data_IF_228906869728
#
_entry.id   IF_228906869728
#
_cell.length_a   1.000
_cell.length_b   1.000
_cell.length_c   1.000
_cell.angle_alpha   90.00
_cell.angle_beta   90.00
_cell.angle_gamma   90.00
#
_symmetry.space_group_name_H-M   'P 1'
#
loop_
_entity.id
_entity.type
_entity.pdbx_description
1 polymer ?
#
# COMPACT_ATOMS: atom_id res chain seq x y z
N UNK A 1 6.64 28.46 9.57
CA UNK A 1 6.76 27.81 10.71
C UNK A 1 7.70 26.57 10.81
N UNK A 2 9.20 26.54 11.04
CA UNK A 2 9.65 25.15 11.05
C UNK A 2 9.75 24.30 11.93
N UNK A 3 8.62 24.24 12.35
CA UNK A 3 8.64 22.93 13.35
C UNK A 3 9.52 21.90 12.73
N UNK A 4 10.67 21.56 13.76
CA UNK A 4 11.61 20.57 13.45
C UNK A 4 10.39 19.19 14.15
N UNK A 5 9.99 18.19 13.00
CA UNK A 5 8.80 17.16 13.51
C UNK A 5 9.99 15.87 13.23
N UNK A 6 9.35 14.52 14.41
CA UNK A 6 10.25 13.64 13.62
C UNK A 6 9.49 13.13 13.05
N UNK A 7 9.92 12.31 12.20
CA UNK A 7 9.27 11.64 10.75
C UNK A 7 8.96 10.00 11.05
N UNK A 8 9.87 9.73 12.29
CA UNK A 8 9.07 7.79 12.96
C UNK A 8 8.12 8.69 13.54
N UNK A 9 7.63 9.39 13.97
CA UNK A 9 6.45 9.69 14.78
C UNK A 9 5.24 9.53 13.85
N UNK A 10 5.54 9.60 12.77
CA UNK A 10 4.51 9.61 11.55
C UNK A 10 4.06 8.24 10.89
N UNK A 11 3.05 7.95 10.89
CA UNK A 11 2.70 7.00 9.77
C UNK A 11 1.79 7.75 8.22
N UNK A 12 2.39 7.66 7.38
CA UNK A 12 1.60 8.04 6.14
C UNK A 12 0.15 6.71 5.73
N UNK A 13 -0.98 7.71 5.60
CA UNK A 13 -2.51 6.61 5.23
C UNK A 13 -2.67 7.24 3.91
N UNK A 14 -3.07 6.62 3.09
CA UNK A 14 -3.83 6.79 1.70
C UNK A 14 -4.63 6.02 1.68
N UNK A 15 -6.08 6.70 1.60
CA UNK A 15 -7.45 6.53 1.29
C UNK A 15 -7.89 6.32 0.09
N UNK A 16 -8.71 5.43 -1.02
CA UNK A 16 -8.85 6.15 -2.50
C UNK A 16 -10.15 5.53 -2.58
N UNK A 17 -10.71 6.32 -3.45
CA UNK A 17 -12.11 5.70 -3.53
C UNK A 17 -12.19 5.81 -4.98
N UNK A 18 -13.48 6.00 -5.87
CA UNK A 18 -13.65 6.07 -6.89
C UNK A 18 -13.86 7.28 -7.31
N UNK A 19 -14.15 8.56 -6.69
CA UNK A 19 -14.53 9.85 -6.71
C UNK A 19 -13.25 10.56 -6.22
N UNK A 20 -12.15 10.06 -5.19
CA UNK A 20 -11.42 10.70 -4.21
C UNK A 20 -10.48 10.19 -3.60
N UNK A 21 -8.93 10.44 -3.84
CA UNK A 21 -8.28 10.69 -3.08
C UNK A 21 -7.57 10.82 -1.71
N UNK A 22 -7.46 10.54 -1.00
CA UNK A 22 -6.80 11.26 0.32
C UNK A 22 -5.89 10.61 1.00
N UNK A 23 -4.57 11.76 1.54
CA UNK A 23 -3.42 11.37 2.05
C UNK A 23 -3.06 12.19 3.38
N UNK A 24 -3.35 11.04 4.75
CA UNK A 24 -3.44 11.69 6.04
C UNK A 24 -2.74 11.02 6.60
N UNK A 25 -1.45 11.62 7.20
CA UNK A 25 -0.69 11.53 7.82
C UNK A 25 -1.14 11.53 9.88
N UNK A 26 -1.17 10.11 10.21
CA UNK A 26 -1.49 9.35 11.33
C UNK A 26 -0.23 9.58 12.68
N UNK A 27 -0.55 10.46 13.44
CA UNK A 27 0.13 9.90 14.81
C UNK A 27 0.47 8.59 15.13
N UNK A 28 1.66 8.05 15.49
CA UNK A 28 1.88 7.06 15.90
C UNK A 28 1.23 6.82 17.79
N UNK A 29 0.52 6.15 17.66
CA UNK A 29 -0.56 5.53 19.10
C UNK A 29 -1.69 6.57 19.61
N UNK A 30 -1.92 7.68 18.08
CA UNK A 30 -2.73 8.51 18.19
C UNK A 30 -2.94 9.64 19.31
N UNK A 31 -1.76 9.84 19.41
CA UNK A 31 -1.57 11.26 20.71
C UNK A 31 -1.58 12.63 20.17
N UNK A 32 -1.11 12.23 18.96
CA UNK A 32 -1.91 13.91 17.92
C UNK A 32 -2.76 14.21 17.23
N UNK A 33 -3.39 14.90 16.74
CA UNK A 33 -4.47 15.08 15.58
C UNK A 33 -3.59 14.56 14.12
N UNK A 34 -4.56 13.61 13.60
CA UNK A 34 -4.03 13.38 12.08
C UNK A 34 -4.13 14.46 11.28
N UNK A 35 -2.75 15.03 10.37
CA UNK A 35 -2.98 15.72 9.77
C UNK A 35 -3.16 15.48 8.07
N UNK A 36 -4.27 15.92 7.54
CA UNK A 36 -4.60 15.49 5.94
C UNK A 36 -3.03 16.80 5.32
N UNK A 37 -2.39 15.47 4.30
CA UNK A 37 -1.41 16.07 3.69
C UNK A 37 -2.00 16.02 2.27
N UNK A 38 -2.93 15.86 1.59
CA UNK A 38 -3.26 15.60 0.43
C UNK A 38 -5.12 15.08 0.17
N UNK A 39 -5.41 16.24 -0.48
CA UNK A 39 -6.87 15.71 -1.40
C UNK A 39 -6.86 15.76 -2.52
N UNK A 40 -7.79 14.89 -2.83
CA UNK A 40 -8.25 15.47 -4.66
C UNK A 40 -9.25 14.72 -5.09
N UNK A 41 -10.23 15.45 -6.13
CA UNK A 41 -11.60 14.83 -5.80
C UNK A 41 -11.69 14.81 -7.72
N UNK A 42 -12.93 14.04 -8.06
CA UNK A 42 -12.49 13.35 -9.32
C UNK A 42 -11.08 12.99 -9.68
N UNK A 43 -10.28 12.18 -8.71
CA UNK A 43 -9.47 11.30 -9.19
C UNK A 43 -9.41 10.08 -9.55
N UNK A 44 -8.87 9.58 -10.78
CA UNK A 44 -9.21 7.84 -10.44
C UNK A 44 -8.07 7.65 -10.20
N UNK A 45 -8.29 6.63 -9.46
CA UNK A 45 -7.21 5.68 -8.63
C UNK A 45 -6.26 5.16 -9.77
N UNK A 46 -5.21 5.39 -10.24
CA UNK A 46 -3.74 4.72 -11.11
C UNK A 46 -2.59 4.75 -10.44
N UNK A 47 -1.43 3.80 -10.81
CA UNK A 47 -0.28 4.44 -10.51
C UNK A 47 0.11 5.75 -11.00
N UNK A 48 -0.17 6.65 -12.00
CA UNK A 48 0.86 7.60 -12.34
C UNK A 48 -0.34 8.70 -11.40
N UNK A 49 -1.15 8.25 -10.85
CA UNK A 49 -2.24 9.22 -9.34
C UNK A 49 -1.28 8.98 -8.44
N UNK A 50 -0.76 8.16 -7.82
CA UNK A 50 -0.10 7.42 -6.83
C UNK A 50 1.03 8.00 -6.64
N UNK A 51 1.76 8.24 -7.97
CA UNK A 51 3.15 8.39 -8.41
C UNK A 51 3.39 10.26 -7.94
N UNK A 52 2.03 10.22 -8.35
CA UNK A 52 2.28 12.33 -8.31
C UNK A 52 1.92 12.07 -6.66
N UNK A 53 1.04 11.76 -6.54
CA UNK A 53 0.81 12.35 -4.91
C UNK A 53 2.06 11.71 -4.02
N UNK A 54 3.13 10.88 -4.16
CA UNK A 54 4.17 10.26 -3.56
C UNK A 54 5.68 11.43 -3.84
N UNK A 55 5.19 12.21 -5.16
CA UNK A 55 6.23 12.55 -5.14
C UNK A 55 5.86 14.20 -5.07
N UNK A 56 4.32 14.76 -4.70
CA UNK A 56 4.35 15.74 -4.14
C UNK A 56 4.06 15.97 -2.74
N UNK A 57 4.11 15.11 -2.35
CA UNK A 57 4.03 14.55 -0.35
C UNK A 57 5.40 14.58 -0.24
N UNK A 58 6.89 14.76 -1.35
CA UNK A 58 8.33 14.11 -0.77
C UNK A 58 8.73 13.14 -0.11
N UNK A 59 7.81 11.85 -0.33
CA UNK A 59 8.02 10.49 0.13
C UNK A 59 9.63 10.30 0.59
N UNK A 60 10.11 10.44 0.01
CA UNK A 60 11.88 10.21 -0.53
C UNK A 60 12.83 11.19 0.89
N UNK A 61 12.21 11.92 1.01
CA UNK A 61 12.44 12.74 1.88
C UNK A 61 12.08 12.01 3.61
N UNK A 62 11.33 11.68 3.88
CA UNK A 62 10.64 11.16 4.41
C UNK A 62 10.54 10.03 5.22
N UNK A 63 9.92 8.98 4.45
CA UNK A 63 10.47 7.31 4.59
C UNK A 63 9.19 7.03 5.82
N UNK A 64 7.89 7.30 5.85
CA UNK A 64 7.20 6.73 6.35
C UNK A 64 6.66 5.96 6.03
N UNK A 65 6.32 5.60 7.60
CA UNK A 65 5.75 4.23 7.20
C UNK A 65 3.99 4.09 6.32
N UNK A 66 3.91 3.32 5.72
CA UNK A 66 2.62 3.83 5.09
C UNK A 66 1.62 2.43 5.24
N UNK A 67 0.46 2.81 5.45
CA UNK A 67 -0.93 2.23 5.11
C UNK A 67 -1.74 2.63 4.47
N UNK A 68 -2.56 1.56 4.00
CA UNK A 68 -3.87 2.02 3.20
C UNK A 68 -4.41 0.39 3.01
N UNK A 69 -5.72 0.93 1.93
CA UNK A 69 -6.38 -0.13 1.25
C UNK A 69 -5.58 -1.24 1.04
N UNK A 70 -5.62 -2.74 0.40
CA UNK A 70 -4.20 -3.26 -0.11
C UNK A 70 -4.06 -3.04 -1.28
N UNK A 71 -5.37 -2.68 -2.24
CA UNK A 71 -5.43 -2.00 -3.85
C UNK A 71 -4.26 -1.10 -3.98
N UNK A 72 -4.38 0.06 -2.68
CA UNK A 72 -3.96 1.30 -2.94
C UNK A 72 -1.91 0.64 -2.87
N UNK A 73 -2.08 0.10 -1.59
CA UNK A 73 -0.97 -0.79 -1.53
C UNK A 73 -0.01 -1.42 -2.74
N UNK A 74 -1.00 -2.17 -3.10
CA UNK A 74 -0.51 -2.68 -4.34
C UNK A 74 -0.40 -1.98 -5.66
N UNK A 75 -0.69 -0.94 -5.50
CA UNK A 75 -0.17 0.02 -7.13
C UNK A 75 1.29 0.82 -6.14
N UNK A 76 1.73 1.14 -5.24
CA UNK A 76 2.27 1.82 -4.30
C UNK A 76 3.87 0.72 -4.60
N UNK A 77 3.10 -0.45 -4.40
CA UNK A 77 4.38 -1.56 -5.02
C UNK A 77 4.86 -2.19 -5.93
N UNK A 78 3.82 -1.09 -6.84
CA UNK A 78 3.60 -1.46 -8.69
C UNK A 78 3.02 -3.18 -9.06
N UNK A 79 2.34 -3.43 -8.00
CA UNK A 79 1.60 -4.82 -8.66
C UNK A 79 0.54 -4.48 -9.88
N UNK A 80 0.43 -5.40 -10.95
CA UNK A 80 -0.25 -5.90 -11.55
C UNK A 80 -2.24 -6.03 -11.36
N UNK A 81 -2.58 -5.32 -11.00
CA UNK A 81 -4.23 -5.35 -10.99
C UNK A 81 -4.91 -6.47 -11.59
N UNK A 82 -6.13 -6.84 -11.00
CA UNK A 82 -6.74 -8.04 -11.31
C UNK A 82 -6.59 -9.35 -11.13
N UNK A 83 -7.28 -10.32 -11.70
CA UNK A 83 -6.83 -11.47 -11.49
C UNK A 83 -5.65 -12.16 -11.65
N UNK A 84 -4.28 -11.94 -10.98
CA UNK A 84 -2.83 -12.58 -11.54
C UNK A 84 -2.37 -13.54 -10.32
N UNK A 85 -1.80 -14.07 -11.36
CA UNK A 85 -0.79 -15.74 -10.77
C UNK A 85 -0.23 -15.18 -9.17
N UNK A 86 0.77 -13.95 -9.43
CA UNK A 86 1.32 -13.69 -7.56
C UNK A 86 0.73 -12.29 -7.45
N UNK A 87 -0.33 -12.01 -7.16
CA UNK A 87 -1.18 -10.52 -6.12
C UNK A 87 -0.60 -10.69 -5.07
N UNK A 88 0.48 -11.28 -4.55
CA UNK A 88 0.63 -10.79 -3.02
C UNK A 88 2.32 -9.80 -3.03
N UNK A 89 1.86 -8.57 -2.63
CA UNK A 89 3.58 -8.14 -2.45
C UNK A 89 4.25 -8.73 -0.96
N UNK A 90 4.04 -9.53 -0.17
CA UNK A 90 4.54 -10.20 0.41
C UNK A 90 5.03 -11.25 0.48
N UNK A 91 4.93 -12.36 -0.43
CA UNK A 91 5.39 -13.48 -0.67
C UNK A 91 4.70 -13.91 -2.43
N UNK A 92 5.02 -14.85 -2.79
CA UNK A 92 4.73 -15.58 -4.41
C UNK A 92 3.67 -16.35 -4.15
N UNK A 93 2.78 -16.44 -3.53
CA UNK A 93 1.50 -17.35 -3.44
C UNK A 93 0.57 -17.12 -4.80
N UNK A 94 0.54 -18.42 -5.12
CA UNK A 94 0.65 -18.60 -6.93
C UNK A 94 -1.02 -19.07 -6.80
N UNK A 95 -2.13 -18.23 -7.09
CA UNK A 95 -3.22 -18.01 -6.89
C UNK A 95 -4.14 -19.26 -8.08
N UNK A 96 -3.16 -19.71 -8.69
CA UNK A 96 -3.85 -20.57 -10.04
C UNK A 96 -3.65 -22.33 -9.28
N UNK A 97 -2.56 -22.48 -8.09
CA UNK A 97 -2.81 -23.35 -7.95
C UNK A 97 -3.46 -23.72 -6.82
N UNK A 98 -4.36 -24.03 -6.78
CA UNK A 98 -5.71 -24.58 -6.32
C UNK A 98 -5.28 -25.85 -5.53
N UNK A 99 -5.19 -26.66 -5.53
CA UNK A 99 -4.83 -27.82 -4.62
C UNK A 99 -3.97 -27.16 -3.71
N UNK A 100 -3.03 -26.26 -3.92
CA UNK A 100 -2.14 -26.46 -2.76
C UNK A 100 -2.75 -25.25 -1.97
N UNK A 101 -3.71 -24.59 -1.59
CA UNK A 101 -4.32 -22.97 -1.27
C UNK A 101 -4.41 -23.26 0.25
N UNK A 102 -5.20 -24.63 0.58
CA UNK A 102 -5.59 -25.32 1.62
C UNK A 102 -4.25 -25.57 2.45
N UNK A 103 -3.39 -26.53 1.90
CA UNK A 103 -2.30 -27.35 2.20
C UNK A 103 -1.05 -26.42 2.69
N UNK A 104 0.00 -25.44 1.89
CA UNK A 104 0.31 -25.14 1.66
C UNK A 104 0.64 -23.59 2.32
N UNK A 105 0.73 -23.37 3.98
CA UNK A 105 0.87 -22.18 4.59
C UNK A 105 2.05 -21.35 4.45
N UNK A 106 3.05 -21.97 3.65
CA UNK A 106 4.08 -21.10 3.66
C UNK A 106 4.77 -21.52 2.29
N UNK A 107 4.17 -20.12 1.53
CA UNK A 107 4.67 -19.49 0.36
C UNK A 107 6.30 -18.71 0.07
N UNK A 108 6.95 -18.61 -0.70
CA UNK A 108 8.08 -17.65 -1.16
C UNK A 108 8.20 -16.86 -1.00
N UNK A 109 8.86 -16.10 -0.23
CA UNK A 109 9.05 -14.78 0.22
C UNK A 109 9.22 -13.78 -0.99
N UNK A 110 8.62 -12.70 -1.30
CA UNK A 110 8.97 -11.80 -2.34
C UNK A 110 9.88 -10.72 -1.98
N UNK A 111 11.18 -11.04 -2.49
CA UNK A 111 12.24 -10.63 -2.98
C UNK A 111 12.44 -9.80 -3.68
N UNK A 112 11.63 -9.72 -5.07
CA UNK A 112 11.98 -8.64 -6.17
C UNK A 112 10.74 -8.27 -6.22
N UNK A 113 11.21 -6.85 -7.06
CA UNK A 113 10.21 -5.63 -7.67
C UNK A 113 10.00 -5.66 -8.73
N UNK A 114 10.89 -6.56 -9.34
CA UNK A 114 11.45 -5.70 -11.21
C UNK A 114 10.22 -5.95 -12.31
N UNK A 115 9.74 -4.56 -12.84
CA UNK A 115 8.66 -4.70 -13.60
C UNK A 115 8.88 -5.48 -14.96
N UNK A 116 7.68 -6.41 -15.53
CA UNK A 116 7.55 -7.82 -15.72
C UNK A 116 7.91 -9.14 -15.04
N UNK A 117 7.90 -9.02 -13.56
CA UNK A 117 8.60 -10.10 -13.66
C UNK A 117 7.75 -10.48 -12.34
N UNK A 118 7.25 -11.53 -11.43
CA UNK A 118 6.65 -12.17 -11.18
C UNK A 118 4.77 -11.00 -10.50
N UNK A 119 4.40 -11.08 -12.13
CA UNK A 119 2.92 -9.56 -11.78
C UNK A 119 3.35 -8.39 -11.12
N UNK A 120 5.06 -7.67 -11.32
CA UNK A 120 4.80 -6.82 -11.12
C UNK A 120 4.88 -5.59 -12.81
N UNK A 121 4.46 -4.75 -12.38
CA UNK A 121 3.95 -4.62 -13.82
C UNK A 121 4.52 -2.31 -13.73
N UNK A 122 4.61 -1.81 -12.69
CA UNK A 122 5.33 -0.61 -12.28
C UNK A 122 6.46 -1.03 -11.41
N UNK A 123 7.06 0.40 -11.13
CA UNK A 123 8.14 0.59 -10.69
C UNK A 123 7.65 0.81 -8.68
N UNK A 124 8.63 0.78 -7.81
CA UNK A 124 8.39 1.07 -6.79
C UNK A 124 8.03 2.71 -5.94
N UNK A 125 7.04 2.91 -5.74
CA UNK A 125 6.67 4.09 -5.36
C UNK A 125 7.26 4.59 -3.99
N UNK A 126 7.15 3.27 -3.23
CA UNK A 126 7.32 3.41 -1.57
C UNK A 126 8.47 2.13 -1.21
N UNK A 127 8.99 2.39 -0.28
CA UNK A 127 9.47 0.46 0.03
C UNK A 127 8.86 -0.18 0.75
N UNK A 128 8.76 -1.42 0.08
CA UNK A 128 8.12 -2.30 0.80
C UNK A 128 8.06 -2.69 1.94
N UNK A 129 9.28 -2.41 2.89
CA UNK A 129 9.22 -2.83 3.91
C UNK A 129 9.18 -1.70 5.34
N UNK A 130 8.34 -0.23 4.55
CA UNK A 130 7.89 1.00 5.18
C UNK A 130 6.59 0.22 5.03
N UNK A 131 5.69 -0.71 4.36
CA UNK A 131 4.59 -1.18 4.21
C UNK A 131 3.72 -1.84 5.49
N UNK A 132 2.84 -1.42 5.98
CA UNK A 132 2.30 -1.78 7.20
C UNK A 132 0.86 -2.33 6.32
N UNK A 133 0.37 -3.51 6.97
CA UNK A 133 -0.97 -4.40 6.67
C UNK A 133 -1.93 -3.76 7.68
N UNK A 134 -2.95 -2.87 7.20
CA UNK A 134 -3.85 -2.80 7.69
C UNK A 134 -5.01 -3.90 8.67
N UNK A 135 -4.66 -4.05 9.85
CA UNK A 135 -5.61 -5.48 10.30
C UNK A 135 -6.97 -4.51 10.20
N UNK A 136 -7.50 -4.17 10.29
CA UNK A 136 -8.96 -3.70 9.91
C UNK A 136 -9.63 -3.87 8.95
N UNK A 137 -8.59 -3.94 7.50
CA UNK A 137 -8.92 -4.18 6.43
C UNK A 137 -8.82 -5.85 5.82
N UNK A 138 -7.62 -6.31 6.74
CA UNK A 138 -8.21 -8.15 7.03
C UNK A 138 -9.41 -8.34 7.38
N UNK A 139 -9.83 -8.24 8.52
CA UNK A 139 -10.72 -8.34 9.15
C UNK A 139 -11.94 -8.52 8.69
N UNK A 140 -12.06 -7.41 8.12
CA UNK A 140 -13.21 -6.79 7.24
C UNK A 140 -13.31 -8.18 6.31
N UNK A 141 -12.72 -8.14 5.71
CA UNK A 141 -12.30 -9.13 4.26
C UNK A 141 -13.13 -10.18 4.83
N UNK A 142 -12.17 -10.89 5.97
CA UNK A 142 -12.87 -12.54 6.13
C UNK A 142 -14.10 -12.27 6.63
N UNK A 143 -14.37 -11.38 7.18
CA UNK A 143 -16.01 -11.25 7.62
C UNK A 143 -16.43 -11.46 7.05
N UNK A 144 -16.50 -10.67 5.39
CA UNK A 144 -17.24 -10.64 3.96
C UNK A 144 -17.12 -12.37 3.83
N UNK A 145 -16.49 -13.28 3.82
CA UNK A 145 -16.30 -14.36 3.69
C UNK A 145 -17.08 -15.82 4.43
N UNK A 146 -17.65 -14.86 5.82
CA UNK A 146 -18.36 -15.98 6.44
C UNK A 146 -19.77 -15.61 6.42
#
# INVERSE_FOLDING_TARGET
MNQNYDKTEWRLFIDSSKYSLKAVLLHNGNKKPSIPIGHAVNCKESYETMRTLINLIKYKEHKWKVCGDLKVIGMLVGLQGGYTKYCCFLCLWDSRAKQHHYVRKEWPVRNEYIPGKMNINHELLVDPNNVTLPPLHIKLGLMKTL
#
